data_IF_491682430994
#
_entry.id   IF_491682430994
#
_cell.length_a   1.000
_cell.length_b   1.000
_cell.length_c   1.000
_cell.angle_alpha   90.00
_cell.angle_beta   90.00
_cell.angle_gamma   90.00
#
_symmetry.space_group_name_H-M   'P 1'
#
loop_
_entity.id
_entity.type
_entity.pdbx_description
1 polymer ?
#
# COMPACT_ATOMS: atom_id res chain seq x y z
N UNK A 1 24.49 17.38 20.48
CA UNK A 1 24.15 16.80 20.44
C UNK A 1 24.07 16.43 19.63
N UNK A 2 23.69 16.58 19.70
CA UNK A 2 23.34 16.22 19.29
C UNK A 2 23.00 15.66 18.03
N UNK A 3 23.81 15.07 17.69
CA UNK A 3 24.10 14.04 16.87
C UNK A 3 22.73 14.08 16.63
N UNK A 4 21.24 13.93 17.27
CA UNK A 4 20.32 14.76 16.62
C UNK A 4 19.70 15.38 15.83
N UNK A 5 20.69 16.86 15.25
CA UNK A 5 20.34 17.49 14.75
C UNK A 5 21.28 16.51 13.18
N UNK A 6 22.15 16.16 13.24
CA UNK A 6 22.13 15.65 12.01
C UNK A 6 21.47 14.27 11.17
N UNK A 7 20.81 13.88 12.43
CA UNK A 7 20.24 12.48 11.85
C UNK A 7 18.61 12.93 11.84
N UNK A 8 18.03 14.03 12.32
CA UNK A 8 17.06 14.26 11.97
C UNK A 8 17.13 15.29 10.41
N UNK A 9 18.33 15.68 10.00
CA UNK A 9 18.05 15.99 8.80
C UNK A 9 18.41 15.25 7.54
N UNK A 10 18.97 14.11 7.50
CA UNK A 10 18.92 13.02 7.05
C UNK A 10 17.75 12.37 6.81
N UNK A 11 17.05 11.98 7.75
CA UNK A 11 15.37 11.31 8.23
C UNK A 11 14.39 12.37 7.53
N UNK A 12 14.52 13.34 7.96
CA UNK A 12 13.66 14.73 6.97
C UNK A 12 13.52 14.44 5.40
N UNK A 13 15.13 14.25 5.07
CA UNK A 13 14.95 14.48 3.68
C UNK A 13 15.09 13.43 2.79
N UNK A 14 14.84 11.92 4.01
CA UNK A 14 14.22 10.71 3.49
C UNK A 14 12.93 11.05 3.18
N UNK A 15 12.02 11.68 3.91
CA UNK A 15 11.23 11.58 4.66
C UNK A 15 9.92 12.49 3.05
N UNK A 16 10.61 13.72 3.07
CA UNK A 16 10.76 14.66 2.10
C UNK A 16 10.58 13.92 0.93
N UNK A 17 11.85 13.21 0.29
CA UNK A 17 11.62 12.51 -0.74
C UNK A 17 10.37 11.68 -0.50
N UNK A 18 10.87 10.53 0.22
CA UNK A 18 9.30 9.82 0.34
C UNK A 18 8.22 10.14 -0.23
N UNK A 19 7.67 11.46 0.76
CA UNK A 19 6.20 12.08 0.11
C UNK A 19 6.54 12.15 -1.56
N UNK A 20 7.34 12.65 -1.96
CA UNK A 20 7.29 13.62 -3.26
C UNK A 20 7.49 12.10 -4.32
N UNK A 21 8.62 11.40 -4.07
CA UNK A 21 8.87 10.48 -5.01
C UNK A 21 8.73 9.07 -4.30
N UNK A 22 7.98 9.09 -3.80
CA UNK A 22 7.92 7.11 -3.17
C UNK A 22 6.39 6.98 -4.32
N UNK A 23 6.77 5.62 -4.52
CA UNK A 23 6.29 4.91 -5.48
C UNK A 23 4.84 4.64 -4.39
N UNK A 24 3.38 4.15 -5.12
CA UNK A 24 2.84 3.17 -4.56
C UNK A 24 3.04 1.98 -3.41
N UNK A 25 4.02 1.64 -4.32
CA UNK A 25 4.45 0.27 -3.28
C UNK A 25 5.24 0.67 -2.35
N UNK A 26 6.11 2.00 -2.15
CA UNK A 26 6.80 1.95 -1.37
C UNK A 26 5.70 2.00 0.19
N UNK A 27 4.93 3.30 -0.36
CA UNK A 27 3.57 3.45 0.90
C UNK A 27 3.01 2.04 1.31
N UNK A 28 2.77 1.11 0.24
CA UNK A 28 2.35 0.06 1.14
C UNK A 28 2.75 -0.59 1.83
N UNK A 29 4.22 -0.88 1.49
CA UNK A 29 5.48 -1.87 2.04
C UNK A 29 5.69 -1.16 3.49
N UNK A 30 5.67 0.13 3.32
CA UNK A 30 6.06 1.15 4.90
C UNK A 30 4.63 0.45 5.84
N UNK A 31 3.20 0.37 5.16
CA UNK A 31 1.73 0.35 5.95
C UNK A 31 2.21 -1.05 6.39
N UNK A 32 2.99 -2.23 5.58
CA UNK A 32 2.77 -2.93 5.75
C UNK A 32 3.76 -3.75 7.09
N UNK A 33 4.89 -2.97 7.08
CA UNK A 33 5.75 -3.24 7.75
C UNK A 33 5.34 -2.60 9.61
N UNK A 34 4.70 -1.42 9.49
CA UNK A 34 4.44 -1.03 10.77
C UNK A 34 2.88 -1.73 10.99
N UNK A 35 1.83 -2.55 10.67
CA UNK A 35 0.99 -2.53 10.79
C UNK A 35 1.33 -4.03 11.56
N UNK A 36 1.95 -5.11 11.05
CA UNK A 36 2.49 -6.17 10.87
C UNK A 36 3.20 -6.55 11.66
N UNK A 37 3.83 -5.77 11.49
CA UNK A 37 5.75 -5.97 12.21
C UNK A 37 6.04 -6.66 11.60
N UNK A 38 6.24 -6.35 10.55
CA UNK A 38 7.46 -7.02 9.49
C UNK A 38 8.61 -6.37 9.05
N UNK A 39 9.80 -6.68 8.75
CA UNK A 39 10.60 -5.45 8.26
C UNK A 39 10.45 -4.93 7.10
N UNK A 40 10.61 -4.05 6.87
CA UNK A 40 10.59 -2.99 5.91
C UNK A 40 11.30 -3.97 4.28
N UNK A 41 12.17 -4.48 4.17
CA UNK A 41 13.58 -5.13 3.42
C UNK A 41 13.28 -6.36 3.04
N UNK A 42 12.56 -7.10 3.56
CA UNK A 42 12.05 -8.16 3.40
C UNK A 42 10.61 -8.07 2.13
N UNK A 43 9.92 -7.35 2.57
CA UNK A 43 8.89 -6.78 1.37
C UNK A 43 9.36 -6.12 0.48
N UNK A 44 9.11 -6.61 -1.16
CA UNK A 44 9.22 -6.74 -2.08
C UNK A 44 8.09 -6.87 -3.06
N UNK A 45 8.16 -5.98 -4.35
CA UNK A 45 7.10 -6.12 -5.17
C UNK A 45 6.24 -7.12 -5.63
N UNK A 46 7.38 -7.85 -5.97
CA UNK A 46 6.94 -9.75 -6.23
C UNK A 46 6.15 -10.47 -4.84
N UNK A 47 6.14 -9.94 -3.79
CA UNK A 47 5.92 -10.83 -2.67
C UNK A 47 4.23 -10.21 -2.57
N UNK A 48 3.62 -11.70 -2.29
CA UNK A 48 2.17 -11.87 -1.93
C UNK A 48 2.38 -11.14 -0.54
N UNK A 49 0.84 -10.64 -0.52
CA UNK A 49 1.24 -10.32 0.99
C UNK A 49 0.67 -11.54 2.14
N UNK A 50 -0.06 -12.47 1.82
CA UNK A 50 -0.67 -13.48 2.23
C UNK A 50 0.37 -14.98 1.75
N UNK A 51 0.57 -15.55 0.63
CA UNK A 51 1.31 -16.35 0.92
C UNK A 51 3.19 -16.13 1.06
N UNK A 52 3.76 -14.96 0.81
CA UNK A 52 4.93 -15.04 1.21
C UNK A 52 5.08 -13.89 2.40
N UNK A 53 4.61 -13.10 2.67
CA UNK A 53 4.51 -12.73 4.02
C UNK A 53 3.65 -13.13 4.98
N UNK A 54 3.11 -13.70 5.11
CA UNK A 54 1.93 -14.56 5.89
C UNK A 54 0.75 -13.99 7.01
N UNK A 55 0.42 -12.76 6.04
CA UNK A 55 -0.42 -11.89 6.65
C UNK A 55 -1.85 -12.68 6.22
N UNK A 56 -2.23 -12.58 7.70
CA UNK A 56 -4.01 -13.38 7.66
C UNK A 56 -5.13 -12.15 7.19
N UNK A 57 -6.48 -12.97 6.89
CA UNK A 57 -7.10 -12.14 6.22
C UNK A 57 -7.89 -10.43 7.53
N UNK A 58 -7.73 -10.95 8.70
CA UNK A 58 -7.99 -9.46 9.62
C UNK A 58 -6.32 -8.44 9.68
N UNK A 59 -5.43 -9.02 9.23
CA UNK A 59 -4.13 -8.01 9.86
C UNK A 59 -4.51 -7.71 7.82
N UNK A 60 -4.84 -8.21 7.08
CA UNK A 60 -5.37 -7.62 5.56
C UNK A 60 -5.91 -6.48 5.88
N UNK A 61 -7.29 -6.64 6.49
CA UNK A 61 -8.58 -5.68 6.67
C UNK A 61 -8.30 -4.55 7.33
N UNK A 62 -6.56 -4.77 8.24
CA UNK A 62 -6.11 -3.46 9.05
C UNK A 62 -5.30 -2.56 7.88
N UNK A 63 -4.48 -3.47 7.46
CA UNK A 63 -4.11 -3.12 6.36
C UNK A 63 -4.55 -2.00 5.04
N UNK A 64 -5.65 -2.92 4.72
CA UNK A 64 -6.46 -2.03 3.52
C UNK A 64 -7.14 -0.70 4.11
N UNK A 65 -7.46 -1.14 5.68
CA UNK A 65 -7.88 0.57 5.84
C UNK A 65 -7.06 0.98 5.65
N UNK A 66 -5.99 1.04 6.33
CA UNK A 66 -4.48 1.97 6.51
C UNK A 66 -4.52 2.81 5.44
N UNK A 67 -4.23 1.52 4.21
CA UNK A 67 -4.20 2.19 2.97
C UNK A 67 -5.29 3.09 2.57
N UNK A 68 -6.03 2.93 2.37
CA UNK A 68 -7.94 4.01 2.44
C UNK A 68 -7.66 4.97 3.21
N UNK A 69 -6.95 5.01 3.90
CA UNK A 69 -6.93 6.26 4.79
C UNK A 69 -5.69 7.13 4.34
N UNK A 70 -4.16 6.34 4.10
CA UNK A 70 -3.24 7.25 3.70
C UNK A 70 -3.49 8.03 2.05
N UNK A 71 -4.23 6.88 1.24
CA UNK A 71 -4.52 7.64 -0.22
C UNK A 71 -5.61 8.15 -0.43
N UNK A 72 -6.67 8.06 0.49
CA UNK A 72 -7.96 8.60 0.42
C UNK A 72 -9.06 8.07 -0.24
N UNK A 73 -8.70 6.74 -0.46
CA UNK A 73 -9.53 5.86 -1.34
C UNK A 73 -10.32 4.58 -0.63
N UNK A 74 -10.98 4.35 -1.37
CA UNK A 74 -11.74 3.14 -0.62
C UNK A 74 -11.71 1.75 -1.71
N UNK A 75 -11.16 0.68 -0.75
CA UNK A 75 -10.58 -0.18 -1.89
C UNK A 75 -11.81 -1.27 -1.95
N UNK A 76 -12.06 -1.81 -2.91
CA UNK A 76 -13.26 -2.43 -3.04
C UNK A 76 -12.90 -4.41 -3.03
N UNK A 77 -12.63 -4.28 -1.69
CA UNK A 77 -12.09 -5.62 -0.97
C UNK A 77 -13.23 -6.58 -1.35
N UNK A 78 -14.56 -6.52 -1.41
CA UNK A 78 -15.66 -7.27 -1.80
C UNK A 78 -15.51 -7.67 -2.82
N UNK A 79 -15.86 -6.67 -4.03
CA UNK A 79 -15.36 -6.85 -5.39
C UNK A 79 -13.98 -8.20 -5.39
N UNK A 80 -13.32 -7.37 -5.57
CA UNK A 80 -11.76 -8.13 -5.56
C UNK A 80 -12.49 -9.84 -5.06
N UNK A 81 -12.88 -9.74 -4.17
CA UNK A 81 -12.54 -11.34 -3.63
C UNK A 81 -14.25 -11.59 -3.53
N UNK A 82 -14.81 -11.50 -4.73
CA UNK A 82 -15.98 -11.97 -5.45
C UNK A 82 -15.16 -12.11 -7.15
N UNK A 83 -14.74 -11.55 -7.44
CA UNK A 83 -14.19 -11.56 -8.18
C UNK A 83 -13.25 -12.71 -8.55
N UNK A 84 -12.17 -13.03 -7.60
CA UNK A 84 -11.32 -14.39 -7.27
C UNK A 84 -12.15 -15.53 -6.75
N UNK A 85 -13.15 -15.51 -5.95
CA UNK A 85 -14.26 -16.91 -5.70
C UNK A 85 -14.67 -17.02 -7.22
N UNK A 86 -15.17 -16.53 -8.06
CA UNK A 86 -15.77 -16.46 -9.39
C UNK A 86 -14.86 -16.63 -10.85
N UNK A 87 -13.70 -17.05 -10.12
CA UNK A 87 -12.45 -17.42 -11.35
C UNK A 87 -12.40 -16.35 -12.54
N UNK A 88 -12.92 -14.84 -12.16
CA UNK A 88 -12.52 -13.80 -12.63
C UNK A 88 -11.38 -13.42 -12.65
N UNK A 89 -10.61 -13.76 -11.38
CA UNK A 89 -9.16 -12.99 -11.26
C UNK A 89 -8.36 -14.01 -10.50
N UNK A 90 -7.28 -13.70 -10.91
CA UNK A 90 -6.24 -14.91 -9.60
C UNK A 90 -5.97 -14.15 -8.03
N UNK A 91 -5.57 -14.61 -7.38
CA UNK A 91 -4.80 -13.82 -5.83
C UNK A 91 -3.76 -12.76 -6.19
N UNK A 92 -3.12 -13.64 -7.04
CA UNK A 92 -1.89 -12.63 -7.51
C UNK A 92 -2.23 -10.90 -8.23
N UNK A 93 -3.20 -11.01 -8.76
CA UNK A 93 -3.96 -9.97 -9.11
C UNK A 93 -4.10 -8.73 -8.44
N UNK A 94 -4.22 -9.46 -6.71
CA UNK A 94 -5.04 -8.33 -5.72
C UNK A 94 -3.73 -8.60 -4.32
N UNK A 95 -3.36 -9.49 -4.84
CA UNK A 95 -2.66 -9.40 -3.72
C UNK A 95 -0.53 -9.53 -3.53
N UNK A 96 -0.28 -9.88 -4.71
CA UNK A 96 0.81 -9.17 -4.88
C UNK A 96 1.47 -7.97 -4.96
N UNK A 97 2.32 -7.59 -4.42
CA UNK A 97 2.00 -5.98 -3.63
C UNK A 97 2.28 -4.98 -4.78
N UNK A 98 3.21 -5.38 -5.75
CA UNK A 98 3.16 -4.28 -7.30
C UNK A 98 1.72 -4.69 -7.42
N UNK A 99 1.10 -5.74 -7.77
CA UNK A 99 -0.47 -5.38 -8.82
C UNK A 99 -1.16 -4.64 -7.56
N UNK A 100 -1.30 -5.18 -6.49
CA UNK A 100 -1.82 -4.15 -5.23
C UNK A 100 -1.65 -2.47 -5.65
N UNK A 101 -0.50 -2.11 -6.17
CA UNK A 101 0.06 -0.93 -5.95
C UNK A 101 -0.61 -0.04 -7.26
N UNK A 102 -0.87 -1.30 -8.23
CA UNK A 102 -0.97 -0.75 -9.34
C UNK A 102 -3.03 -0.86 -9.08
N UNK A 103 -3.36 -1.31 -8.95
CA UNK A 103 -4.34 -1.10 -8.30
C UNK A 103 -5.10 0.09 -7.78
N UNK A 104 -4.08 0.74 -6.62
CA UNK A 104 -3.91 1.67 -6.00
C UNK A 104 -4.12 2.77 -6.50
N UNK A 105 -2.79 2.68 -7.50
CA UNK A 105 -2.49 3.75 -8.47
C UNK A 105 -3.72 4.06 -9.33
N UNK A 106 -5.01 3.15 -9.83
CA UNK A 106 -5.74 3.15 -10.53
C UNK A 106 -7.04 3.98 -9.79
N UNK A 107 -7.46 3.55 -8.57
CA UNK A 107 -8.39 3.68 -7.69
C UNK A 107 -7.42 5.49 -7.14
N UNK A 108 -6.56 5.54 -7.14
CA UNK A 108 -6.25 7.25 -6.91
C UNK A 108 -6.72 7.86 -8.16
N UNK A 109 -5.73 7.67 -9.07
CA UNK A 109 -6.29 8.35 -10.60
C UNK A 109 -7.83 8.82 -10.77
N UNK A 110 -8.88 7.31 -10.10
CA UNK A 110 -10.11 7.33 -10.42
C UNK A 110 -11.02 8.45 -9.49
N UNK A 111 -10.35 8.85 -8.41
CA UNK A 111 -10.52 9.52 -7.65
C UNK A 111 -10.63 10.95 -7.96
N UNK A 112 -9.20 11.12 -8.25
CA UNK A 112 -8.98 12.38 -8.66
C UNK A 112 -9.41 13.07 -9.93
N UNK A 113 -10.01 12.12 -10.79
CA UNK A 113 -10.53 12.76 -12.06
C UNK A 113 -12.31 12.84 -11.91
N UNK A 114 -12.50 11.80 -10.34
CA UNK A 114 -14.03 12.30 -10.24
C UNK A 114 -13.93 13.65 -9.52
N UNK A 115 -13.39 13.98 -8.94
CA UNK A 115 -12.92 15.11 -7.96
C UNK A 115 -12.45 16.43 -9.15
N UNK A 116 -12.41 15.91 -9.77
CA UNK A 116 -12.32 17.14 -10.70
C UNK A 116 -13.65 17.44 -11.53
N UNK A 117 -13.92 16.47 -11.55
CA UNK A 117 -15.08 16.58 -11.93
C UNK A 117 -17.08 16.85 -11.55
N UNK A 118 -16.56 16.01 -10.29
CA UNK A 118 -17.71 16.27 -9.55
C UNK A 118 -17.68 17.92 -8.62
N UNK A 119 -16.74 18.40 -8.31
CA UNK A 119 -16.54 19.05 -7.53
C UNK A 119 -16.94 19.96 -7.93
#
# INVERSE_FOLDING_TARGET
MRPASSKPFRIYLQYIKGLMMSSTFDQIANIIAETCDIPRDTIKPESHAIDDLGIDSLDFLDIAFAIDKAFGIKMPLEKWTQEVNDGKATTEQYFVLQNLADRIDELVAAKNAGTGTGA
#
